data_IF_452918675684
#
_entry.id   IF_452918675684
#
_cell.length_a   1.000
_cell.length_b   1.000
_cell.length_c   1.000
_cell.angle_alpha   90.00
_cell.angle_beta   90.00
_cell.angle_gamma   90.00
#
_symmetry.space_group_name_H-M   'P 1'
#
loop_
_entity.id
_entity.type
_entity.pdbx_description
1 polymer ?
#
# COMPACT_ATOMS: atom_id res chain seq x y z
N UNK A 1 30.85 71.14 -1.76
CA UNK A 1 29.93 70.29 -1.56
C UNK A 1 29.88 68.88 -2.42
N UNK A 2 30.50 67.93 -2.26
CA UNK A 2 30.60 66.54 -3.15
C UNK A 2 29.11 65.83 -2.49
N UNK A 3 28.28 65.60 -3.45
CA UNK A 3 27.24 64.85 -3.48
C UNK A 3 27.61 63.22 -3.64
N UNK A 4 26.66 61.96 -2.80
CA UNK A 4 27.62 60.83 -2.68
C UNK A 4 25.87 60.62 -2.70
N UNK A 5 25.40 60.01 -4.26
CA UNK A 5 24.78 58.90 -4.38
C UNK A 5 24.83 57.63 -3.79
N UNK A 6 23.40 57.17 -3.12
CA UNK A 6 23.58 56.32 -2.34
C UNK A 6 22.71 54.93 -3.23
N UNK A 7 23.57 54.05 -3.93
CA UNK A 7 22.74 53.30 -4.84
C UNK A 7 22.96 52.02 -3.44
N UNK A 8 21.45 51.95 -3.78
CA UNK A 8 20.72 51.05 -2.66
C UNK A 8 20.46 49.68 -3.45
N UNK A 9 21.12 48.76 -3.37
CA UNK A 9 21.14 47.33 -3.85
C UNK A 9 19.88 46.72 -3.69
N UNK A 10 18.80 46.70 -3.83
CA UNK A 10 17.90 45.64 -3.62
C UNK A 10 17.93 44.17 -3.74
N UNK A 11 18.75 43.25 -2.97
CA UNK A 11 19.01 42.06 -2.83
C UNK A 11 17.71 41.25 -2.79
N UNK A 12 17.32 40.88 -3.80
CA UNK A 12 15.79 39.88 -3.81
C UNK A 12 16.26 38.78 -3.50
N UNK A 13 16.48 38.25 -2.71
CA UNK A 13 16.54 36.85 -2.32
C UNK A 13 14.93 36.08 -2.64
N UNK A 14 14.82 35.32 -3.99
CA UNK A 14 13.95 34.23 -4.52
C UNK A 14 14.06 32.96 -3.71
N UNK A 15 13.22 32.94 -2.36
CA UNK A 15 13.41 31.46 -1.99
C UNK A 15 12.40 30.68 -2.59
N UNK A 16 13.63 30.03 -3.46
CA UNK A 16 12.58 28.85 -3.83
C UNK A 16 12.53 27.46 -2.57
N UNK A 17 10.73 27.61 -2.59
CA UNK A 17 10.27 26.40 -1.82
C UNK A 17 9.74 25.68 -2.40
N UNK A 18 11.37 24.59 -2.37
CA UNK A 18 11.17 23.39 -2.74
C UNK A 18 9.78 22.43 -1.91
N UNK A 19 8.78 22.45 -2.08
CA UNK A 19 7.77 21.38 -1.61
C UNK A 19 7.98 20.18 -1.75
N UNK A 20 8.83 19.47 -1.14
CA UNK A 20 8.65 18.17 -1.29
C UNK A 20 7.68 17.53 -0.61
N UNK A 21 6.48 17.45 -1.22
CA UNK A 21 5.34 16.69 -1.16
C UNK A 21 5.88 15.48 -1.42
N UNK A 22 6.53 14.73 -0.22
CA UNK A 22 6.43 13.05 -0.78
C UNK A 22 5.04 12.68 -1.01
N UNK A 23 4.65 12.65 -2.42
CA UNK A 23 3.80 12.00 -2.41
C UNK A 23 3.55 10.57 -2.16
N UNK A 24 2.18 10.37 -0.85
CA UNK A 24 1.77 9.39 -0.31
C UNK A 24 1.58 8.29 -1.49
N UNK A 25 1.98 7.11 -1.21
CA UNK A 25 1.44 5.75 -1.94
C UNK A 25 0.15 5.70 -1.79
N UNK A 26 -0.41 5.18 -2.95
CA UNK A 26 -1.88 4.71 -3.22
C UNK A 26 -1.99 3.37 -3.77
N UNK A 27 -2.90 2.45 -3.39
CA UNK A 27 -3.20 0.99 -4.38
C UNK A 27 -4.85 1.50 -4.72
N UNK A 28 -4.97 1.23 -5.69
CA UNK A 28 -6.34 0.90 -6.65
C UNK A 28 -6.93 -0.48 -7.27
N UNK A 29 -8.00 -0.72 -6.85
CA UNK A 29 -8.21 -1.54 -7.35
C UNK A 29 -8.84 -1.83 -8.82
N UNK A 30 -7.97 -2.61 -10.01
CA UNK A 30 -8.43 -2.57 -11.11
C UNK A 30 -9.15 -2.99 -11.91
N UNK A 31 -9.66 -4.56 -11.05
CA UNK A 31 -10.19 -5.81 -11.10
C UNK A 31 -11.68 -6.26 -10.19
N UNK A 32 -12.30 -6.40 -10.20
CA UNK A 32 -13.13 -6.58 -9.20
C UNK A 32 -13.41 -8.32 -8.93
N UNK A 33 -12.73 -8.84 -10.47
CA UNK A 33 -13.13 -10.34 -10.28
C UNK A 33 -11.90 -11.04 -8.89
N UNK A 34 -12.33 -12.43 -8.48
CA UNK A 34 -11.67 -13.35 -7.67
C UNK A 34 -10.36 -13.92 -8.32
N UNK A 35 -9.60 -13.79 -8.28
CA UNK A 35 -8.59 -13.12 -7.75
C UNK A 35 -8.63 -11.56 -8.15
N UNK A 36 -8.43 -10.90 -7.45
CA UNK A 36 -8.39 -9.28 -7.53
C UNK A 36 -7.09 -8.81 -8.20
N UNK A 37 -7.11 -8.20 -8.88
CA UNK A 37 -5.86 -7.11 -9.48
C UNK A 37 -5.68 -5.61 -9.31
N UNK A 38 -4.72 -5.33 -8.34
CA UNK A 38 -4.40 -4.43 -7.75
C UNK A 38 -3.06 -3.08 -8.60
N UNK A 39 -3.28 -1.57 -8.77
CA UNK A 39 -2.32 -0.80 -9.40
C UNK A 39 -1.71 -0.01 -8.22
N UNK A 40 -0.54 -0.30 -7.90
CA UNK A 40 0.13 0.48 -7.03
C UNK A 40 1.01 1.82 -7.97
N UNK A 41 0.72 3.26 -7.07
CA UNK A 41 0.84 4.48 -7.94
C UNK A 41 1.92 5.45 -6.33
N UNK A 42 2.18 6.48 -6.57
CA UNK A 42 2.87 7.45 -5.69
C UNK A 42 4.63 7.64 -5.92
N UNK A 43 5.16 8.15 -4.81
CA UNK A 43 6.45 8.31 -4.73
C UNK A 43 7.27 7.34 -3.39
N UNK A 44 8.09 7.11 -3.98
CA UNK A 44 9.25 6.08 -2.77
C UNK A 44 9.58 4.55 -3.65
N UNK A 45 9.95 4.34 -2.53
CA UNK A 45 10.89 2.64 -3.26
C UNK A 45 10.15 1.73 -2.63
N UNK A 46 9.27 0.50 -3.21
CA UNK A 46 8.65 -0.40 -3.08
C UNK A 46 10.01 -1.39 -2.31
N UNK A 47 9.18 -1.59 -0.81
CA UNK A 47 10.17 -3.18 -0.01
C UNK A 47 8.87 -3.83 0.00
N UNK A 48 7.86 -4.22 0.20
CA UNK A 48 6.87 -5.14 0.18
C UNK A 48 5.67 -5.04 -0.24
N UNK A 49 4.79 -5.93 -0.39
CA UNK A 49 3.44 -5.91 -0.50
C UNK A 49 2.87 -7.20 0.63
N UNK A 50 2.03 -6.83 0.64
CA UNK A 50 0.97 -8.03 1.84
C UNK A 50 -0.55 -7.78 1.74
N UNK A 51 -1.20 -8.69 1.79
CA UNK A 51 -2.81 -9.23 2.46
C UNK A 51 -2.35 -9.83 3.69
N UNK A 52 -3.79 -9.46 4.31
CA UNK A 52 -4.19 -9.54 5.60
C UNK A 52 -5.73 -9.80 5.46
N UNK A 53 -5.96 -11.00 6.34
CA UNK A 53 -7.34 -11.26 6.78
C UNK A 53 -7.68 -12.42 6.46
N UNK A 54 -8.71 -13.53 6.94
CA UNK A 54 -10.32 -12.75 6.91
C UNK A 54 -10.16 -11.37 8.09
N UNK A 55 -11.01 -11.22 8.10
CA UNK A 55 -11.96 -10.48 9.12
C UNK A 55 -12.99 -10.25 9.08
N UNK A 56 -14.18 -11.15 9.90
CA UNK A 56 -15.21 -11.12 10.10
C UNK A 56 -16.00 -9.50 10.79
N UNK A 57 -16.30 -8.63 10.36
CA UNK A 57 -17.07 -7.52 10.85
C UNK A 57 -15.66 -6.54 11.35
N UNK A 58 -15.03 -5.71 11.16
CA UNK A 58 -14.36 -4.64 11.31
C UNK A 58 -13.65 -5.07 12.69
N UNK A 59 -14.03 -6.04 13.46
CA UNK A 59 -13.21 -6.12 14.68
C UNK A 59 -12.92 -7.67 15.13
N UNK A 60 -13.32 -8.31 14.32
CA UNK A 60 -13.34 -9.67 14.80
C UNK A 60 -12.64 -10.54 13.84
N UNK A 61 -11.47 -11.49 14.22
CA UNK A 61 -10.74 -12.57 13.25
C UNK A 61 -11.94 -13.28 12.57
N UNK A 62 -12.17 -13.11 11.33
CA UNK A 62 -12.61 -14.04 10.68
C UNK A 62 -12.27 -15.94 11.11
N UNK A 63 -12.48 -16.82 10.44
CA UNK A 63 -12.06 -18.16 10.35
C UNK A 63 -10.57 -18.41 10.29
N UNK A 64 -10.09 -19.03 11.58
CA UNK A 64 -8.71 -19.00 11.24
C UNK A 64 -7.80 -19.89 10.10
N UNK A 65 -7.51 -18.84 9.13
CA UNK A 65 -6.57 -19.63 8.29
C UNK A 65 -4.77 -20.35 8.64
N UNK A 66 -5.08 -21.02 8.64
CA UNK A 66 -3.53 -22.14 9.29
C UNK A 66 -2.52 -21.14 8.56
N UNK A 67 -1.49 -20.09 8.39
CA UNK A 67 -0.79 -19.97 7.17
C UNK A 67 0.75 -20.03 8.63
N UNK A 68 0.70 -20.58 9.21
CA UNK A 68 1.90 -20.39 10.05
C UNK A 68 2.25 -19.61 10.90
N UNK A 69 2.12 -18.61 10.45
CA UNK A 69 2.65 -17.30 11.67
C UNK A 69 1.83 -17.11 12.77
N UNK A 70 2.04 -16.06 13.64
CA UNK A 70 1.34 -15.49 14.68
C UNK A 70 0.06 -15.39 14.28
N UNK A 71 -0.85 -15.77 14.98
CA UNK A 71 -2.09 -15.90 15.00
C UNK A 71 -2.55 -14.62 15.70
N UNK A 72 -1.82 -13.34 15.61
CA UNK A 72 -2.62 -11.81 15.68
C UNK A 72 -2.37 -11.55 14.40
N UNK A 73 -1.47 -11.53 13.25
CA UNK A 73 -1.22 -11.30 12.32
C UNK A 73 -1.31 -12.25 10.98
N UNK A 74 -2.50 -12.52 10.94
CA UNK A 74 -2.68 -13.65 9.27
C UNK A 74 -2.50 -12.87 8.32
N UNK A 75 -0.99 -12.76 7.83
CA UNK A 75 -0.84 -11.87 6.74
C UNK A 75 -1.19 -13.43 5.62
N UNK A 76 -1.82 -13.39 4.84
CA UNK A 76 -1.82 -14.17 4.04
C UNK A 76 -1.21 -14.72 2.40
N UNK A 77 -0.48 -13.34 2.30
CA UNK A 77 0.41 -13.24 1.02
C UNK A 77 1.36 -12.05 1.50
N UNK A 78 2.25 -12.16 1.37
CA UNK A 78 3.68 -11.53 1.41
C UNK A 78 4.72 -11.68 0.22
N UNK A 79 4.55 -10.51 -0.75
CA UNK A 79 5.99 -10.68 -1.83
C UNK A 79 7.02 -9.31 -1.69
N UNK A 80 8.04 -9.61 -2.27
CA UNK A 80 9.04 -8.32 -2.18
C UNK A 80 9.61 -9.30 -3.52
N UNK A 81 10.42 -7.67 -4.30
CA UNK A 81 11.24 -7.88 -4.75
C UNK A 81 12.39 -8.83 -4.82
N UNK A 82 12.96 -9.41 -5.32
CA UNK A 82 14.62 -10.25 -5.32
C UNK A 82 15.57 -9.36 -5.42
N UNK A 83 16.51 -9.77 -4.54
CA UNK A 83 17.63 -9.26 -4.81
C UNK A 83 18.20 -8.14 -4.42
N UNK A 84 17.00 -7.81 -3.19
CA UNK A 84 17.20 -6.65 -2.41
C UNK A 84 16.92 -4.72 -3.35
N UNK A 85 16.95 -5.30 -4.63
CA UNK A 85 16.08 -3.96 -5.33
C UNK A 85 15.08 -3.32 -5.09
N UNK A 86 15.05 -1.99 -4.31
CA UNK A 86 13.76 -1.40 -4.41
C UNK A 86 13.35 -0.43 -5.66
N UNK A 87 12.47 -1.16 -5.85
CA UNK A 87 11.67 -0.82 -7.18
C UNK A 87 10.72 0.70 -7.14
N UNK A 88 10.58 2.03 -7.76
CA UNK A 88 10.16 2.58 -7.64
C UNK A 88 8.34 2.73 -7.63
N UNK A 89 7.50 3.05 -7.03
CA UNK A 89 6.09 2.22 -6.50
C UNK A 89 5.27 2.76 -8.14
N UNK A 90 6.03 3.78 -9.19
CA UNK A 90 5.60 3.63 -10.34
C UNK A 90 6.08 3.28 -11.35
N UNK A 91 6.96 2.24 -11.28
CA UNK A 91 7.04 1.11 -11.97
C UNK A 91 6.59 -0.51 -11.09
N UNK A 92 6.11 -0.31 -9.89
CA UNK A 92 5.64 -1.72 -10.11
C UNK A 92 4.14 -2.23 -10.74
N UNK A 93 4.61 -3.43 -11.08
CA UNK A 93 3.55 -4.01 -11.76
C UNK A 93 2.03 -4.07 -11.08
N UNK A 94 1.27 -4.23 -11.76
CA UNK A 94 0.08 -4.77 -11.86
C UNK A 94 -0.12 -5.91 -11.05
N UNK A 95 -0.16 -6.11 -9.59
CA UNK A 95 -0.08 -7.25 -8.56
C UNK A 95 -1.66 -7.79 -8.24
N UNK A 96 -1.70 -9.73 -9.08
CA UNK A 96 -2.79 -10.00 -8.67
C UNK A 96 -2.51 -10.88 -8.00
N UNK A 97 -3.83 -10.94 -7.04
CA UNK A 97 -3.16 -12.15 -5.57
C UNK A 97 -3.15 -13.26 -6.25
N UNK A 98 -1.88 -14.04 -5.94
CA UNK A 98 -1.48 -15.60 -5.62
C UNK A 98 -0.88 -15.46 -6.79
N UNK A 99 -0.46 -14.27 -8.00
CA UNK A 99 0.45 -14.60 -9.03
C UNK A 99 1.38 -13.75 -8.73
N UNK A 100 2.78 -14.75 -8.26
CA UNK A 100 3.79 -13.72 -8.20
C UNK A 100 4.08 -13.37 -9.54
N UNK A 101 5.12 -12.21 -9.45
CA UNK A 101 5.68 -10.93 -10.78
C UNK A 101 7.05 -11.70 -11.04
N UNK A 102 7.54 -11.38 -12.09
CA UNK A 102 8.52 -11.96 -12.56
C UNK A 102 9.78 -11.00 -11.94
N UNK A 103 10.81 -11.72 -10.89
CA UNK A 103 11.39 -11.21 -10.44
C UNK A 103 11.62 -10.78 -9.20
N UNK A 104 10.34 -11.42 -8.66
CA UNK A 104 9.50 -11.10 -7.05
C UNK A 104 10.09 -12.91 -6.43
N UNK A 105 9.76 -12.39 -5.02
CA UNK A 105 9.91 -13.53 -4.27
C UNK A 105 8.47 -13.68 -3.07
N UNK A 106 8.40 -14.84 -3.14
CA UNK A 106 6.89 -15.27 -1.90
C UNK A 106 7.32 -15.27 -0.86
N UNK A 107 7.33 -15.02 0.17
CA UNK A 107 7.53 -14.79 1.31
C UNK A 107 6.42 -15.61 2.19
N UNK A 108 5.35 -15.21 1.92
CA UNK A 108 4.42 -16.14 2.92
C UNK A 108 3.45 -16.02 1.95
N UNK A 109 2.45 -17.75 1.84
CA UNK A 109 3.43 -18.65 2.67
C UNK A 109 4.71 -18.47 1.82
N UNK A 110 5.19 -19.23 2.40
CA UNK A 110 6.83 -20.02 1.97
C UNK A 110 6.87 -20.91 1.14
N UNK A 111 5.84 -22.01 0.95
CA UNK A 111 5.83 -22.96 0.14
C UNK A 111 4.24 -23.10 -0.13
N UNK A 112 3.79 -22.83 -1.89
CA UNK A 112 2.88 -23.14 -2.36
C UNK A 112 1.62 -21.61 -2.60
N UNK A 113 0.28 -21.85 -3.03
CA UNK A 113 0.07 -20.82 -3.52
C UNK A 113 -0.63 -20.31 -2.03
N UNK A 114 -1.02 -19.14 -1.82
CA UNK A 114 -1.38 -18.33 -0.99
C UNK A 114 -2.82 -18.61 -1.01
N UNK A 115 -3.95 -18.95 0.08
CA UNK A 115 -5.21 -19.63 0.54
C UNK A 115 -6.04 -18.51 -0.52
N UNK A 116 -7.47 -19.39 -0.66
CA UNK A 116 -7.94 -18.72 -1.42
C UNK A 116 -8.65 -17.56 -0.45
N UNK A 117 -9.32 -16.44 -1.19
CA UNK A 117 -10.57 -15.53 -0.17
C UNK A 117 -11.95 -16.08 0.04
N UNK A 118 -12.20 -16.23 1.48
CA UNK A 118 -13.05 -16.25 1.32
C UNK A 118 -14.40 -15.08 1.50
N UNK A 119 -15.24 -15.74 0.78
CA UNK A 119 -16.73 -14.64 0.25
C UNK A 119 -17.50 -14.10 2.08
N UNK A 120 -18.07 -12.75 2.08
CA UNK A 120 -18.23 -11.93 3.15
C UNK A 120 -17.11 -11.77 4.02
N UNK A 121 -16.41 -11.86 3.51
CA UNK A 121 -14.87 -11.37 4.62
C UNK A 121 -13.99 -9.80 4.12
N UNK A 122 -13.59 -9.30 5.27
CA UNK A 122 -12.62 -8.22 4.68
C UNK A 122 -10.82 -9.03 3.85
N UNK A 123 -10.61 -7.97 3.74
CA UNK A 123 -8.88 -7.98 3.71
C UNK A 123 -7.95 -7.04 3.39
N UNK A 124 -7.05 -6.78 4.27
CA UNK A 124 -6.64 -5.56 3.87
C UNK A 124 -5.48 -5.58 2.59
N UNK A 125 -4.98 -4.61 2.25
CA UNK A 125 -4.13 -4.93 1.04
C UNK A 125 -3.20 -3.62 1.30
N UNK A 126 -1.86 -3.98 1.87
CA UNK A 126 -0.85 -3.42 2.00
C UNK A 126 0.23 -2.64 1.50
N UNK A 127 0.85 -1.64 0.87
CA UNK A 127 2.23 -1.67 0.65
C UNK A 127 2.94 -0.73 1.45
N UNK A 128 4.19 -1.35 1.67
CA UNK A 128 5.46 -0.58 2.76
C UNK A 128 6.15 -0.03 1.39
N UNK A 129 6.99 0.86 1.74
CA UNK A 129 7.57 1.69 0.93
C UNK A 129 8.87 2.66 1.68
N UNK A 130 10.20 2.25 1.22
CA UNK A 130 11.42 3.28 1.36
C UNK A 130 11.49 4.44 0.75
N UNK A 131 11.38 5.42 1.63
CA UNK A 131 11.95 6.91 0.92
C UNK A 131 10.33 7.42 0.65
N UNK A 132 9.53 6.80 1.02
CA UNK A 132 7.74 7.47 0.55
C UNK A 132 6.73 6.99 1.82
N UNK A 133 5.61 7.24 1.19
CA UNK A 133 4.69 6.67 1.52
C UNK A 133 3.84 5.58 1.43
N UNK A 134 3.92 5.02 2.52
CA UNK A 134 3.39 3.12 2.89
C UNK A 134 1.85 3.78 2.35
N UNK A 135 0.88 2.51 1.98
CA UNK A 135 -0.32 2.42 1.22
C UNK A 135 -1.38 1.60 1.93
N UNK A 136 -2.63 1.85 1.93
CA UNK A 136 -3.64 0.58 2.98
C UNK A 136 -4.79 0.86 2.49
N UNK A 137 -4.95 -0.43 1.51
CA UNK A 137 -6.71 -0.39 1.27
C UNK A 137 -7.70 -1.84 1.82
N UNK A 138 -8.82 -1.18 2.42
CA UNK A 138 -9.57 -2.70 2.73
C UNK A 138 -10.54 -2.72 1.41
N UNK A 139 -10.45 -4.00 1.18
CA UNK A 139 -11.56 -4.65 0.11
C UNK A 139 -12.05 -5.99 0.84
N UNK A 140 -13.88 -5.93 0.63
CA UNK A 140 -14.61 -6.86 0.97
C UNK A 140 -15.02 -7.83 -0.54
N UNK A 141 -14.85 -8.98 -0.32
CA UNK A 141 -15.63 -9.70 -0.91
C UNK A 141 -16.66 -10.50 -0.60
N UNK A 142 -17.36 -10.38 -1.52
CA UNK A 142 -18.83 -10.74 -1.89
C UNK A 142 -19.90 -11.13 -2.99
N UNK A 143 -20.45 -12.25 -3.23
CA UNK A 143 -20.79 -13.04 -4.24
C UNK A 143 -19.33 -12.99 -5.44
N UNK A 144 -18.14 -13.50 -5.21
CA UNK A 144 -17.03 -13.45 -5.58
C UNK A 144 -16.65 -12.42 -6.33
N UNK A 145 -17.13 -11.23 -6.35
CA UNK A 145 -16.67 -10.12 -6.32
C UNK A 145 -15.89 -9.12 -5.23
N UNK A 146 -14.77 -8.81 -5.43
CA UNK A 146 -13.95 -7.65 -4.39
C UNK A 146 -14.58 -6.15 -4.97
N UNK A 147 -14.76 -5.61 -3.20
CA UNK A 147 -14.80 -4.14 -3.88
C UNK A 147 -14.30 -3.53 -2.81
N UNK A 148 -14.00 -2.09 -3.14
CA UNK A 148 -13.33 -1.04 -2.20
C UNK A 148 -14.21 -1.21 -0.37
N UNK A 149 -13.98 -1.71 0.26
CA UNK A 149 -14.56 -1.47 1.53
C UNK A 149 -14.79 -0.20 1.95
N UNK A 150 -15.20 0.75 1.66
CA UNK A 150 -15.55 1.96 2.34
C UNK A 150 -16.09 1.98 3.83
N UNK A 151 -15.39 2.82 4.71
CA UNK A 151 -16.07 2.85 6.07
C UNK A 151 -16.93 3.64 6.35
N UNK A 152 -18.26 3.78 6.68
CA UNK A 152 -18.88 4.63 7.18
C UNK A 152 -18.32 5.61 8.86
N UNK A 153 -18.16 6.81 8.84
CA UNK A 153 -17.31 7.40 9.62
C UNK A 153 -17.26 7.08 10.83
N UNK A 154 -17.57 5.91 11.65
CA UNK A 154 -17.89 5.86 12.79
C UNK A 154 -16.68 4.65 13.20
N UNK A 155 -16.38 4.06 12.44
CA UNK A 155 -15.43 2.52 12.93
C UNK A 155 -14.24 2.49 11.77
N UNK A 156 -13.20 2.75 12.71
CA UNK A 156 -12.12 2.53 12.18
C UNK A 156 -11.36 1.26 11.82
N UNK A 157 -11.58 0.65 10.93
CA UNK A 157 -10.50 -0.78 11.13
C UNK A 157 -9.55 -0.23 9.92
N UNK A 158 -9.83 0.55 8.81
CA UNK A 158 -8.78 0.78 7.85
C UNK A 158 -8.59 1.99 7.91
N UNK A 159 -7.88 2.39 9.20
CA UNK A 159 -6.76 3.79 9.01
C UNK A 159 -6.53 3.90 10.73
N UNK A 160 -5.65 4.29 10.45
CA UNK A 160 -5.07 4.89 11.93
C UNK A 160 -5.46 6.12 12.14
N UNK A 161 -6.32 5.97 13.62
CA UNK A 161 -6.69 7.00 13.86
C UNK A 161 -5.77 8.12 14.12
N UNK A 162 -5.83 9.68 13.64
CA UNK A 162 -4.79 10.55 13.76
C UNK A 162 -4.80 10.95 15.42
#
# INVERSE_FOLDING_TARGET
MKRYKLTIFLLVTVSVTVNLCSKSGTINLVSNSTPPTFEIAGGGELDWIWFQGPYQNRREPGPEIKTGSDPRQIILWKISPQGHRFIPLNEVPKIKYGLLPEGWKQEIPRDGSPPALLDGYVYYVGVVAVRGGSAEMCVFLKDGQVQPFQEDKEDVVCGRKK
#
